data_IF_702163448423
#
_entry.id   IF_702163448423
#
_cell.length_a   1.000
_cell.length_b   1.000
_cell.length_c   1.000
_cell.angle_alpha   90.00
_cell.angle_beta   90.00
_cell.angle_gamma   90.00
#
_symmetry.space_group_name_H-M   'P 1'
#
loop_
_entity.id
_entity.type
_entity.pdbx_description
1 polymer ?
#
# COMPACT_ATOMS: atom_id res chain seq x y z
N UNK A 1 -1.69 -20.43 11.33
CA UNK A 1 -2.52 -20.88 10.60
C UNK A 1 -3.10 -19.43 9.73
N UNK A 2 -3.05 -18.82 8.83
CA UNK A 2 -2.27 -19.34 7.38
C UNK A 2 -1.94 -18.17 6.62
N UNK A 3 -0.64 -18.62 5.98
CA UNK A 3 -0.13 -17.35 4.88
C UNK A 3 -0.05 -16.02 4.72
N UNK A 4 0.90 -15.58 5.09
CA UNK A 4 0.63 -13.87 4.43
C UNK A 4 2.43 -13.81 3.80
N UNK A 5 2.99 -14.90 3.58
CA UNK A 5 4.73 -14.61 3.21
C UNK A 5 4.53 -15.57 2.05
N UNK A 6 5.03 -14.73 1.26
CA UNK A 6 5.02 -14.83 -0.63
C UNK A 6 4.00 -15.45 -1.24
N UNK A 7 3.17 -14.95 -1.79
CA UNK A 7 2.36 -15.99 -2.74
C UNK A 7 3.03 -16.39 -3.78
N UNK A 8 2.64 -17.88 -3.92
CA UNK A 8 3.84 -18.67 -4.56
C UNK A 8 3.55 -18.01 -6.41
N UNK A 9 4.73 -18.10 -7.34
CA UNK A 9 4.20 -17.79 -8.86
C UNK A 9 3.00 -18.59 -9.23
N UNK A 10 2.84 -19.64 -8.59
CA UNK A 10 1.24 -20.16 -8.88
C UNK A 10 -0.19 -18.92 -8.72
N UNK A 11 -0.03 -18.40 -7.25
CA UNK A 11 -0.94 -17.18 -7.32
C UNK A 11 -0.97 -16.05 -7.66
N UNK A 12 0.13 -15.66 -8.30
CA UNK A 12 0.52 -14.55 -9.18
C UNK A 12 -0.31 -14.80 -10.46
N UNK A 13 0.11 -15.64 -10.98
CA UNK A 13 -0.56 -16.46 -12.42
C UNK A 13 -2.27 -16.42 -11.65
N UNK A 14 -2.62 -17.24 -10.93
CA UNK A 14 -3.74 -17.38 -10.61
C UNK A 14 -4.51 -15.95 -10.64
N UNK A 15 -4.15 -14.93 -9.79
CA UNK A 15 -4.55 -13.43 -10.11
C UNK A 15 -4.36 -12.51 -11.59
N UNK A 16 -3.55 -13.17 -12.03
CA UNK A 16 -3.48 -12.46 -13.60
C UNK A 16 -4.15 -12.67 -14.17
N UNK A 17 -4.83 -14.36 -14.26
CA UNK A 17 -5.99 -14.48 -15.35
C UNK A 17 -7.43 -14.29 -14.43
N UNK A 18 -7.66 -14.31 -13.56
CA UNK A 18 -8.72 -13.89 -13.14
C UNK A 18 -9.19 -12.72 -12.93
N UNK A 19 -8.07 -11.54 -12.95
CA UNK A 19 -8.10 -10.30 -13.55
C UNK A 19 -8.28 -10.06 -14.87
N UNK A 20 -8.01 -10.47 -15.56
CA UNK A 20 -8.04 -10.66 -17.14
C UNK A 20 -9.53 -11.53 -17.67
N UNK A 21 -10.00 -12.49 -16.73
CA UNK A 21 -11.56 -13.06 -17.13
C UNK A 21 -12.44 -11.88 -16.28
N UNK A 22 -11.92 -10.90 -14.75
CA UNK A 22 -12.90 -10.05 -14.47
C UNK A 22 -12.82 -8.55 -15.48
N UNK A 23 -12.12 -8.62 -16.19
CA UNK A 23 -12.33 -7.62 -17.19
C UNK A 23 -13.08 -7.78 -18.12
N UNK A 24 -13.85 -9.36 -18.55
CA UNK A 24 -14.65 -9.24 -19.62
C UNK A 24 -16.32 -9.54 -18.99
N UNK A 25 -16.07 -9.12 -17.12
CA UNK A 25 -17.57 -9.23 -17.06
C UNK A 25 -17.68 -10.92 -16.18
N UNK A 26 -16.59 -11.63 -16.17
CA UNK A 26 -16.67 -12.89 -15.40
C UNK A 26 -16.80 -13.15 -13.97
N UNK A 27 -17.86 -12.78 -13.28
CA UNK A 27 -18.29 -12.88 -12.13
C UNK A 27 -17.68 -13.71 -10.69
N UNK A 28 -17.31 -15.19 -11.46
CA UNK A 28 -16.94 -16.14 -10.94
C UNK A 28 -15.22 -16.00 -10.41
N UNK A 29 -14.68 -15.56 -11.94
CA UNK A 29 -13.19 -14.85 -11.29
C UNK A 29 -13.44 -13.96 -10.76
N UNK A 30 -14.03 -12.74 -10.55
CA UNK A 30 -13.49 -11.52 -9.27
C UNK A 30 -14.51 -12.44 -8.14
N UNK A 31 -15.30 -13.36 -7.68
CA UNK A 31 -15.74 -13.51 -6.65
C UNK A 31 -14.09 -14.76 -6.07
N UNK A 32 -13.65 -15.53 -7.01
CA UNK A 32 -11.83 -15.90 -6.78
C UNK A 32 -11.06 -14.89 -6.36
N UNK A 33 -10.71 -13.56 -7.35
CA UNK A 33 -10.45 -12.55 -6.99
C UNK A 33 -10.12 -12.21 -5.31
N UNK A 34 -11.57 -11.49 -5.17
CA UNK A 34 -12.13 -11.31 -3.80
C UNK A 34 -11.63 -12.31 -2.21
N UNK A 35 -12.22 -13.35 -2.79
CA UNK A 35 -11.26 -14.60 -1.87
C UNK A 35 -9.92 -14.40 -1.71
N UNK A 36 -8.68 -14.79 -2.85
CA UNK A 36 -7.86 -14.74 -2.85
C UNK A 36 -6.81 -13.50 -2.08
N UNK A 37 -7.42 -11.93 -2.62
CA UNK A 37 -6.73 -11.07 -2.45
C UNK A 37 -6.93 -10.57 -1.12
N UNK A 38 -8.59 -10.62 -0.72
CA UNK A 38 -9.54 -9.96 0.41
C UNK A 38 -8.41 -10.03 1.74
N UNK A 39 -7.50 -10.68 2.29
CA UNK A 39 -6.92 -10.39 3.26
C UNK A 39 -5.86 -9.99 3.20
N UNK A 40 -5.00 -9.45 2.31
CA UNK A 40 -4.05 -8.83 1.99
C UNK A 40 -4.53 -7.55 2.14
N UNK A 41 -5.34 -7.25 1.18
CA UNK A 41 -6.04 -6.41 0.74
C UNK A 41 -6.36 -4.67 1.77
N UNK A 42 -7.31 -6.21 2.69
CA UNK A 42 -7.69 -5.85 4.06
C UNK A 42 -6.29 -5.32 5.15
N UNK A 43 -5.34 -6.08 5.36
CA UNK A 43 -4.01 -5.59 6.01
C UNK A 43 -3.57 -4.41 5.08
N UNK A 44 -3.79 -4.10 3.80
CA UNK A 44 -3.29 -2.53 3.33
C UNK A 44 -4.35 -1.12 4.00
N UNK A 45 -5.64 -1.35 3.74
CA UNK A 45 -6.84 -0.56 4.36
C UNK A 45 -6.21 -0.70 5.86
N UNK A 46 -6.14 -0.99 6.45
CA UNK A 46 -6.13 -0.76 7.54
C UNK A 46 -5.10 -0.68 8.43
N UNK A 47 -4.00 -0.34 7.85
CA UNK A 47 -2.50 0.21 7.63
C UNK A 47 -2.92 1.92 8.00
N UNK A 48 -3.67 2.16 6.86
CA UNK A 48 -3.55 3.65 6.76
C UNK A 48 -4.78 4.16 7.35
N UNK A 49 -6.01 3.57 7.73
CA UNK A 49 -7.26 3.81 8.34
C UNK A 49 -7.60 3.59 9.58
N UNK A 50 -6.69 2.91 10.05
CA UNK A 50 -6.28 2.38 11.47
C UNK A 50 -7.82 1.97 12.26
N UNK A 51 -8.70 1.87 11.58
CA UNK A 51 -10.11 1.69 11.86
C UNK A 51 -11.20 0.46 11.44
N UNK A 52 -11.66 -0.37 11.73
CA UNK A 52 -11.81 -1.86 10.79
C UNK A 52 -12.68 -1.60 10.10
N UNK A 53 -14.04 -0.96 10.62
CA UNK A 53 -15.03 -0.14 9.83
C UNK A 53 -14.56 0.20 9.04
N UNK A 54 -14.16 1.21 8.96
CA UNK A 54 -13.79 2.03 7.67
C UNK A 54 -12.55 1.35 6.73
N UNK A 55 -12.11 0.53 7.21
CA UNK A 55 -11.36 -0.35 6.09
C UNK A 55 -12.18 -1.11 5.75
N UNK A 56 -13.22 -1.89 6.13
CA UNK A 56 -13.86 -2.74 5.53
C UNK A 56 -15.22 -2.05 4.22
N UNK A 57 -15.45 -1.38 4.65
CA UNK A 57 -15.88 0.11 3.74
C UNK A 57 -15.24 0.43 2.37
N UNK A 58 -13.80 0.66 2.69
CA UNK A 58 -13.10 0.80 1.59
C UNK A 58 -12.76 0.13 0.87
N UNK A 59 -12.47 -1.36 1.48
CA UNK A 59 -12.12 -2.78 0.96
C UNK A 59 -13.49 -3.07 -0.39
N UNK A 60 -14.62 -3.15 -0.06
CA UNK A 60 -15.92 -3.10 -0.94
C UNK A 60 -15.50 -2.25 -1.91
N UNK A 61 -15.27 -0.77 -1.86
CA UNK A 61 -15.61 0.35 -2.91
C UNK A 61 -14.05 -0.32 -3.86
N UNK A 62 -13.20 -0.74 -3.04
CA UNK A 62 -11.87 -0.70 -3.82
C UNK A 62 -12.19 -1.99 -4.64
N UNK A 63 -12.60 -3.43 -4.31
CA UNK A 63 -13.26 -4.49 -5.06
C UNK A 63 -14.53 -3.39 -6.07
N UNK A 64 -15.16 -3.02 -6.02
CA UNK A 64 -16.45 -2.47 -7.24
C UNK A 64 -14.76 -1.51 -8.18
N UNK A 65 -14.39 -0.81 -7.67
CA UNK A 65 -13.45 -0.13 -8.72
C UNK A 65 -12.09 -1.04 -9.36
N UNK A 66 -11.79 -2.12 -9.13
CA UNK A 66 -10.72 -3.40 -9.33
C UNK A 66 -12.07 -4.10 -10.52
N UNK A 67 -13.33 -4.21 -10.30
CA UNK A 67 -14.42 -4.79 -11.76
C UNK A 67 -14.14 -4.09 -12.42
N UNK A 68 -14.16 -2.49 -12.37
CA UNK A 68 -14.42 -1.84 -13.60
C UNK A 68 -13.24 -1.66 -14.22
N UNK A 69 -11.64 -1.32 -13.38
CA UNK A 69 -10.95 -1.73 -13.82
C UNK A 69 -9.89 -2.59 -14.26
N UNK A 70 -10.38 -3.90 -14.18
CA UNK A 70 -9.36 -4.57 -14.53
C UNK A 70 -8.96 -4.98 -15.73
N UNK A 71 -9.40 -3.86 -16.54
CA UNK A 71 -8.79 -4.20 -18.10
C UNK A 71 -7.56 -3.16 -18.48
N UNK A 72 -7.35 -2.35 -16.84
CA UNK A 72 -6.38 -1.27 -16.99
C UNK A 72 -5.08 -2.10 -16.56
N UNK A 73 -5.10 -3.58 -16.19
CA UNK A 73 -4.23 -4.09 -15.21
C UNK A 73 -3.18 -4.29 -16.86
N UNK A 74 -1.84 -4.02 -16.02
CA UNK A 74 -0.79 -4.20 -17.48
C UNK A 74 0.42 -4.87 -16.56
N UNK A 75 0.71 -6.29 -16.82
CA UNK A 75 1.68 -7.41 -16.22
C UNK A 75 2.99 -6.73 -16.07
N UNK A 76 3.44 -5.98 -17.12
CA UNK A 76 4.59 -5.80 -16.95
C UNK A 76 5.21 -3.95 -16.16
N UNK A 77 4.21 -3.76 -15.84
CA UNK A 77 3.76 -2.46 -14.83
C UNK A 77 3.58 -3.03 -13.46
N UNK A 78 4.09 -4.30 -13.18
CA UNK A 78 3.93 -5.08 -11.88
C UNK A 78 2.65 -6.62 -11.31
N UNK A 79 3.08 -6.94 -10.61
CA UNK A 79 2.24 -7.92 -10.24
C UNK A 79 0.96 -7.63 -9.90
N UNK A 80 -0.56 -8.22 -10.05
CA UNK A 80 -2.12 -8.18 -10.20
C UNK A 80 -2.07 -7.86 -8.55
N UNK A 81 -1.67 -8.27 -7.72
CA UNK A 81 -1.42 -7.97 -6.15
C UNK A 81 -1.02 -6.71 -5.55
N UNK A 82 0.08 -5.88 -6.72
CA UNK A 82 0.51 -5.00 -6.50
C UNK A 82 0.00 -3.85 -6.80
N UNK A 83 -0.81 -3.98 -7.69
CA UNK A 83 -2.29 -3.21 -8.42
C UNK A 83 -3.21 -2.87 -8.08
N UNK A 84 -4.05 -4.16 -7.28
CA UNK A 84 -4.96 -3.93 -6.39
C UNK A 84 -4.58 -3.32 -5.29
N UNK A 85 -3.43 -3.43 -4.42
CA UNK A 85 -3.23 -2.98 -3.08
C UNK A 85 -2.76 -1.43 -3.20
N UNK A 86 -2.44 -1.08 -4.21
CA UNK A 86 -2.54 0.68 -5.02
C UNK A 86 -3.70 1.30 -5.38
N UNK A 87 -5.04 0.55 -5.95
CA UNK A 87 -6.32 0.33 -5.88
C UNK A 87 -6.92 0.92 -4.20
N UNK A 88 -6.64 -0.11 -3.55
CA UNK A 88 -7.24 0.12 -1.87
C UNK A 88 -6.36 1.28 -1.48
N UNK A 89 -5.47 1.01 -1.49
CA UNK A 89 -4.48 2.53 -0.64
C UNK A 89 -4.85 4.00 -1.30
N UNK A 90 -4.85 4.09 -2.61
CA UNK A 90 -5.47 5.15 -2.58
C UNK A 90 -7.02 5.63 -2.62
N UNK A 91 -7.41 4.33 -2.59
CA UNK A 91 -9.48 5.07 -1.50
C UNK A 91 -9.14 4.93 -0.34
N UNK A 92 -8.10 4.24 0.74
CA UNK A 92 -8.31 4.95 1.94
C UNK A 92 -7.67 6.39 2.07
N UNK A 93 -6.57 6.53 1.29
CA UNK A 93 -6.15 8.14 1.40
C UNK A 93 -6.77 8.97 0.99
N UNK A 94 -8.14 8.68 0.12
CA UNK A 94 -9.08 9.44 -0.16
C UNK A 94 -10.02 9.60 0.57
N UNK A 95 -9.99 8.32 1.61
CA UNK A 95 -11.10 8.43 3.19
C UNK A 95 -10.91 9.21 3.90
N UNK A 96 -9.27 9.56 4.56
CA UNK A 96 -8.82 10.25 5.10
C UNK A 96 -8.70 11.34 4.91
N UNK A 97 -8.41 12.09 3.43
CA UNK A 97 -8.82 13.30 3.32
C UNK A 97 -10.11 13.48 3.68
N UNK A 98 -11.31 13.04 3.21
CA UNK A 98 -12.18 13.59 2.71
C UNK A 98 -12.40 13.85 4.60
N UNK A 99 -12.06 12.36 5.45
CA UNK A 99 -12.64 13.28 7.32
C UNK A 99 -11.47 14.42 7.31
N UNK A 100 -10.18 14.64 7.20
CA UNK A 100 -9.31 15.34 7.43
C UNK A 100 -10.40 17.23 7.06
N UNK A 101 -10.53 16.85 6.10
CA UNK A 101 -11.38 18.15 5.06
C UNK A 101 -12.91 18.58 6.14
N UNK A 102 -13.61 17.34 6.84
CA UNK A 102 -14.83 17.23 7.43
C UNK A 102 -14.60 17.68 9.32
N UNK A 103 -13.12 18.22 9.62
CA UNK A 103 -12.59 18.25 10.83
C UNK A 103 -12.77 17.03 11.77
N UNK A 104 -13.10 15.88 11.27
CA UNK A 104 -13.01 14.83 11.76
C UNK A 104 -11.76 14.40 11.67
N UNK A 105 -10.62 14.23 13.27
CA UNK A 105 -9.35 14.23 12.82
C UNK A 105 -9.36 13.35 13.69
N UNK A 106 -10.25 11.79 13.28
CA UNK A 106 -10.55 10.62 13.80
C UNK A 106 -9.00 9.26 13.50
N UNK A 107 -8.09 10.11 12.18
CA UNK A 107 -6.86 9.32 11.99
C UNK A 107 -5.60 9.78 12.23
N UNK A 108 -5.70 10.67 13.23
CA UNK A 108 -3.90 11.07 14.08
C UNK A 108 -3.33 9.79 14.53
N UNK A 109 -2.71 9.22 13.76
CA UNK A 109 -1.80 8.26 14.31
C UNK A 109 -0.91 9.08 15.67
N UNK A 110 -0.06 8.61 16.82
CA UNK A 110 0.85 9.36 17.60
C UNK A 110 1.78 9.16 16.52
N UNK A 111 2.25 8.76 15.96
CA UNK A 111 3.84 8.58 15.00
C UNK A 111 4.31 9.68 14.27
N UNK A 112 2.65 10.77 14.47
CA UNK A 112 2.84 12.22 13.87
C UNK A 112 4.09 12.58 14.16
N UNK A 113 5.18 12.03 15.33
CA UNK A 113 6.58 12.47 15.62
C UNK A 113 7.38 11.48 14.76
N UNK A 114 7.77 12.00 13.91
CA UNK A 114 8.26 11.14 12.63
C UNK A 114 9.40 10.12 12.88
N UNK A 115 9.63 9.60 13.82
CA UNK A 115 10.26 8.24 13.93
C UNK A 115 9.59 7.23 13.02
N UNK A 116 10.46 6.25 12.18
CA UNK A 116 10.12 5.23 11.95
C UNK A 116 10.31 4.42 13.25
N UNK A 117 9.07 4.22 13.68
CA UNK A 117 9.24 3.00 14.98
C UNK A 117 10.54 1.80 15.05
N UNK A 118 11.15 2.06 15.83
CA UNK A 118 11.88 0.72 16.22
C UNK A 118 11.22 -0.66 16.37
N UNK A 119 10.32 -1.08 15.20
CA UNK A 119 9.63 -2.66 15.17
C UNK A 119 10.33 -3.51 15.50
N UNK A 120 10.57 -4.13 16.70
CA UNK A 120 11.46 -5.14 16.09
C UNK A 120 10.01 -6.73 16.67
N UNK A 121 8.90 -6.49 16.13
CA UNK A 121 7.76 -7.28 17.37
C UNK A 121 6.58 -7.95 15.74
N UNK A 122 7.08 -8.90 14.99
CA UNK A 122 6.16 -10.47 14.64
C UNK A 122 5.58 -9.51 13.08
N UNK A 123 6.68 -8.87 12.36
CA UNK A 123 6.66 -9.00 10.75
C UNK A 123 6.64 -10.37 10.60
N UNK A 124 5.28 -10.12 9.32
CA UNK A 124 5.89 -11.55 8.66
C UNK A 124 7.44 -11.45 8.22
N UNK A 125 8.09 -13.10 7.23
CA UNK A 125 9.20 -12.97 7.28
C UNK A 125 9.72 -11.62 5.67
N UNK A 126 8.81 -11.63 4.84
CA UNK A 126 8.99 -10.23 3.82
C UNK A 126 8.71 -9.03 4.55
N UNK A 127 7.42 -8.69 5.55
CA UNK A 127 7.14 -7.11 5.83
C UNK A 127 8.99 -6.83 6.81
N UNK A 128 9.06 -7.78 7.53
CA UNK A 128 10.86 -7.81 8.46
C UNK A 128 11.62 -7.56 7.38
N UNK A 129 12.02 -8.00 6.29
CA UNK A 129 12.94 -7.82 5.41
C UNK A 129 12.98 -6.18 4.46
N UNK A 130 11.56 -5.59 4.20
CA UNK A 130 11.07 -4.48 3.62
C UNK A 130 11.73 -3.58 5.07
N UNK A 131 11.16 -3.96 6.35
CA UNK A 131 11.31 -2.93 7.16
C UNK A 131 12.61 -3.34 7.76
N UNK A 132 13.44 -4.05 7.40
CA UNK A 132 14.99 -4.07 7.68
C UNK A 132 15.42 -3.30 6.76
N UNK A 133 15.30 -3.53 5.43
CA UNK A 133 15.43 -2.72 4.22
C UNK A 133 15.50 -1.04 4.59
N UNK A 134 14.06 -0.79 4.82
CA UNK A 134 14.05 0.85 5.08
C UNK A 134 14.88 1.30 6.38
N UNK A 135 15.20 0.39 6.81
CA UNK A 135 15.95 0.90 8.65
C UNK A 135 17.62 1.36 8.12
N UNK A 136 17.93 0.68 6.89
CA UNK A 136 19.42 1.02 6.71
C UNK A 136 19.32 2.14 5.80
N UNK A 137 18.10 3.06 5.18
CA UNK A 137 18.15 4.08 4.34
C UNK A 137 19.18 5.11 5.38
N UNK A 138 19.46 6.05 4.70
CA UNK A 138 19.15 7.37 5.41
C UNK A 138 18.60 7.52 6.02
N UNK A 139 18.57 9.32 6.66
CA UNK A 139 17.57 9.34 7.57
C UNK A 139 16.26 10.13 7.27
N UNK A 140 16.93 10.78 5.66
CA UNK A 140 15.72 11.77 5.45
C UNK A 140 14.71 11.05 4.18
N UNK A 141 15.62 10.44 3.50
CA UNK A 141 15.31 9.23 2.62
C UNK A 141 13.86 8.55 3.14
N UNK A 142 14.38 7.94 4.69
CA UNK A 142 13.89 6.80 5.65
C UNK A 142 12.49 7.10 5.78
N UNK A 143 12.39 8.19 6.02
CA UNK A 143 11.15 9.74 6.95
C UNK A 143 10.61 9.57 5.44
N UNK A 144 10.94 10.56 4.69
CA UNK A 144 10.07 10.75 3.64
C UNK A 144 9.56 9.94 2.88
N UNK A 145 10.37 8.42 2.49
CA UNK A 145 9.46 7.37 2.52
C UNK A 145 8.18 6.74 3.27
N UNK A 146 8.42 6.67 4.93
CA UNK A 146 7.83 6.49 5.49
C UNK A 146 6.48 7.40 5.43
N UNK A 147 6.74 8.84 6.14
CA UNK A 147 5.58 9.54 5.54
C UNK A 147 4.53 9.60 4.62
N UNK A 148 5.26 9.01 2.86
CA UNK A 148 4.73 9.21 1.85
C UNK A 148 3.85 7.44 1.89
N UNK A 149 4.30 6.45 2.57
CA UNK A 149 4.35 5.21 2.71
C UNK A 149 2.68 4.81 3.58
N UNK A 150 2.93 5.22 4.51
CA UNK A 150 2.08 5.04 5.96
C UNK A 150 0.92 6.29 6.04
N UNK A 151 1.41 7.22 5.46
CA UNK A 151 -0.48 8.15 5.74
C UNK A 151 -0.47 8.42 4.64
N UNK A 152 -0.01 8.49 3.68
CA UNK A 152 -0.47 8.58 2.22
C UNK A 152 -0.41 10.03 1.54
N UNK A 153 0.49 10.64 2.55
CA UNK A 153 0.82 11.88 2.04
C UNK A 153 1.44 12.14 0.48
N UNK A 154 0.74 13.04 0.03
CA UNK A 154 1.35 14.07 -1.44
C UNK A 154 3.08 14.45 -1.36
N UNK A 155 3.85 14.15 -2.05
CA UNK A 155 4.96 14.70 -2.51
C UNK A 155 5.31 16.17 -1.97
N UNK A 156 4.02 17.09 -2.07
CA UNK A 156 3.60 18.20 -1.42
C UNK A 156 3.39 18.61 0.33
N UNK A 157 2.35 17.57 0.60
CA UNK A 157 2.42 17.33 2.33
C UNK A 157 3.70 17.30 2.97
N UNK A 158 4.56 16.28 2.18
CA UNK A 158 5.57 15.24 2.77
C UNK A 158 6.91 16.66 2.99
N UNK A 159 6.50 17.39 1.99
CA UNK A 159 8.27 18.28 1.75
C UNK A 159 7.28 19.37 2.74
N UNK A 160 6.12 19.66 3.31
CA UNK A 160 5.62 20.92 3.99
C UNK A 160 6.33 20.29 5.34
N UNK A 161 5.60 19.21 5.53
CA UNK A 161 6.06 18.64 7.26
C UNK A 161 7.72 18.18 6.84
N UNK A 162 8.07 18.07 6.62
CA UNK A 162 9.72 17.73 6.32
C UNK A 162 10.58 19.20 6.66
N UNK A 163 9.96 20.27 6.12
CA UNK A 163 10.56 21.84 5.62
C UNK A 163 11.12 22.10 4.72
N UNK A 164 11.17 21.01 3.86
CA UNK A 164 12.25 20.89 2.67
C UNK A 164 11.41 21.02 1.18
N UNK A 165 12.02 21.66 0.33
CA UNK A 165 11.96 22.02 -0.80
C UNK A 165 11.14 20.36 -1.80
N UNK A 166 10.07 20.59 -2.40
CA UNK A 166 9.32 19.58 -3.15
C UNK A 166 10.41 18.40 -3.90
N UNK A 167 11.43 19.10 -5.00
CA UNK A 167 12.60 18.61 -5.80
C UNK A 167 13.17 17.58 -4.94
N UNK A 168 13.42 18.28 -3.81
CA UNK A 168 14.77 17.28 -2.74
C UNK A 168 13.95 16.03 -2.17
N UNK A 169 12.53 16.07 -1.81
CA UNK A 169 11.60 15.18 -1.15
C UNK A 169 11.23 14.08 -2.67
N UNK A 170 11.43 14.48 -3.55
CA UNK A 170 11.30 13.27 -4.95
C UNK A 170 12.25 12.76 -4.94
N UNK A 171 13.59 13.52 -4.65
CA UNK A 171 14.64 12.88 -5.30
C UNK A 171 15.00 12.09 -3.97
N UNK A 172 14.63 12.43 -2.80
CA UNK A 172 15.05 11.25 -1.26
C UNK A 172 13.92 10.39 -1.57
N UNK A 173 12.55 10.24 -1.95
CA UNK A 173 11.79 9.09 -2.29
C UNK A 173 12.10 8.18 -3.81
N UNK A 174 12.63 9.39 -4.59
CA UNK A 174 13.23 8.00 -5.74
C UNK A 174 14.34 7.44 -5.70
N UNK A 175 14.98 8.08 -4.68
CA UNK A 175 16.53 7.22 -4.16
C UNK A 175 16.65 6.11 -3.66
N UNK A 176 15.31 6.44 -2.11
CA UNK A 176 15.21 4.79 -1.40
C UNK A 176 14.71 4.35 -1.74
N UNK A 177 13.61 4.37 -2.91
CA UNK A 177 13.01 3.76 -3.62
C UNK A 177 13.66 2.63 -4.62
N UNK A 178 14.81 2.95 -5.00
CA UNK A 178 16.23 2.60 -5.92
C UNK A 178 16.78 1.13 -4.96
N UNK A 179 17.01 1.85 -3.36
CA UNK A 179 18.21 1.74 -2.26
C UNK A 179 17.39 0.50 -1.99
N UNK A 180 15.72 0.24 -1.65
CA UNK A 180 14.66 -0.29 -1.03
C UNK A 180 14.78 -1.62 -2.07
N UNK A 181 15.07 -1.27 -3.50
CA UNK A 181 14.63 -2.41 -4.09
C UNK A 181 16.12 -3.60 -4.23
N UNK A 182 17.22 -2.54 -4.54
CA UNK A 182 19.01 -3.05 -4.32
C UNK A 182 18.93 -4.09 -3.17
N UNK A 183 18.25 -3.46 -1.50
CA UNK A 183 18.16 -4.06 -0.66
C UNK A 183 17.67 -5.35 -0.54
N UNK A 184 16.35 -5.49 -1.38
CA UNK A 184 15.40 -6.25 -1.37
C UNK A 184 15.75 -7.70 -2.13
N UNK A 185 16.58 -7.58 -3.38
CA UNK A 185 16.88 -8.39 -4.32
C UNK A 185 18.47 -9.25 -4.03
N UNK A 186 18.76 -8.74 -2.72
CA UNK A 186 19.89 -9.24 -2.21
C UNK A 186 19.57 -10.72 -1.08
#
# INVERSE_FOLDING_TARGET
MLQAAAMDRGDDEHLRLALAATARGDRKAFADLYRLASPTLMAVALRVLARRDAAEDVLQEAFLAIWDKAGQYQAERGAPLGWMAMVVRHRAIDRVRRERRRGEDVFASPDEAGDVPSMTERADSSAHDVLACLGRLAPEPRRAIWLALRHGFTHEEVAARMDRPLGTVKSWIRRGVIDLKECLDR
#
